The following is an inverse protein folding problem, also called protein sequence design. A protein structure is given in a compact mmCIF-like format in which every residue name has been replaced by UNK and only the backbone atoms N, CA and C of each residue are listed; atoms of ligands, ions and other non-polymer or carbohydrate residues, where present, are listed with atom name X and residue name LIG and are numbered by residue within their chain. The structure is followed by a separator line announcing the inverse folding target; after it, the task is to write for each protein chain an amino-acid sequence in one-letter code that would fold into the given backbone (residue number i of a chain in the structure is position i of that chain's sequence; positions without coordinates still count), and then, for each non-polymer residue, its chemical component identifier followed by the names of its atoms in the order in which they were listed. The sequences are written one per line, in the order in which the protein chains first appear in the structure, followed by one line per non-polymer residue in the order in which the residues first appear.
data_IF_215521193931
#
_entry.id   IF_215521193931
#
_cell.length_a   1.000
_cell.length_b   1.000
_cell.length_c   1.000
_cell.angle_alpha   90.00
_cell.angle_beta   90.00
_cell.angle_gamma   90.00
#
_symmetry.space_group_name_H-M   'P 1'
#
loop_
_entity.id
_entity.type
_entity.pdbx_description
1 polymer ?
#
# COMPACT_ATOMS: atom_id res chain seq x y z
N UNK A 1 14.52 -48.52 13.21
CA UNK A 1 14.98 -47.79 12.35
C UNK A 1 14.74 -46.11 12.84
N UNK A 2 15.30 -45.18 13.38
CA UNK A 2 15.20 -43.77 13.83
C UNK A 2 14.81 -43.23 12.05
N UNK A 3 13.83 -42.22 12.22
CA UNK A 3 13.53 -41.53 10.79
C UNK A 3 14.21 -40.39 10.94
N UNK A 4 15.34 -40.60 9.85
CA UNK A 4 16.24 -39.04 9.96
C UNK A 4 16.01 -37.66 10.14
N UNK A 5 15.48 -37.13 10.86
CA UNK A 5 15.03 -35.74 10.46
C UNK A 5 15.52 -35.02 9.08
N UNK A 6 14.58 -34.58 8.13
CA UNK A 6 15.37 -33.84 7.63
C UNK A 6 15.43 -32.33 8.01
N UNK A 7 16.87 -31.87 7.92
CA UNK A 7 17.47 -30.81 8.09
C UNK A 7 16.85 -29.81 7.64
N UNK A 8 15.86 -28.73 7.88
CA UNK A 8 15.50 -27.60 6.99
C UNK A 8 16.10 -26.88 6.08
N UNK A 9 15.61 -26.78 4.76
CA UNK A 9 17.12 -25.82 4.12
C UNK A 9 17.20 -24.43 4.83
N UNK A 10 18.64 -23.98 4.50
CA UNK A 10 18.95 -22.80 5.32
C UNK A 10 17.76 -21.47 4.89
N UNK A 11 16.97 -21.51 3.58
CA UNK A 11 16.66 -20.59 3.68
C UNK A 11 15.04 -20.58 4.31
N UNK A 12 14.76 -21.45 4.70
CA UNK A 12 13.36 -22.00 5.73
C UNK A 12 13.44 -21.96 6.97
N UNK A 13 14.97 -21.49 7.35
CA UNK A 13 15.38 -21.61 8.76
C UNK A 13 15.26 -20.29 8.88
N UNK A 14 15.66 -19.19 7.95
CA UNK A 14 15.43 -17.97 7.75
C UNK A 14 14.46 -17.07 7.91
N UNK A 15 13.63 -17.80 6.88
CA UNK A 15 12.01 -17.00 6.80
C UNK A 15 11.17 -17.41 7.63
N UNK A 16 11.78 -18.29 8.67
CA UNK A 16 10.83 -18.96 9.85
C UNK A 16 11.41 -18.05 11.18
N UNK A 17 12.58 -17.63 11.04
CA UNK A 17 12.89 -16.43 12.10
C UNK A 17 12.92 -15.31 12.12
N UNK A 18 12.64 -14.75 10.50
CA UNK A 18 12.33 -13.33 10.14
C UNK A 18 10.36 -13.09 10.91
N UNK A 19 9.73 -14.68 10.56
CA UNK A 19 8.26 -14.22 11.01
C UNK A 19 8.19 -14.50 12.15
N UNK A 20 8.90 -14.88 13.36
CA UNK A 20 9.05 -14.92 14.88
C UNK A 20 9.35 -13.83 14.86
N UNK A 21 10.16 -12.94 14.94
CA UNK A 21 10.88 -11.51 15.35
C UNK A 21 9.41 -10.93 14.82
N UNK A 22 9.48 -10.90 13.69
CA UNK A 22 7.91 -10.11 13.12
C UNK A 22 6.47 -10.55 14.13
N UNK A 23 6.37 -11.55 14.60
CA UNK A 23 5.56 -11.53 16.04
C UNK A 23 5.57 -10.97 16.84
N UNK A 24 6.94 -11.32 17.35
CA UNK A 24 6.91 -10.71 18.65
C UNK A 24 7.05 -9.01 18.66
N UNK A 25 7.27 -8.13 17.65
CA UNK A 25 7.58 -7.58 17.41
C UNK A 25 5.90 -6.43 17.10
N UNK A 26 5.03 -7.61 16.41
CA UNK A 26 3.95 -7.11 16.93
C UNK A 26 3.14 -7.00 17.59
N UNK A 27 3.46 -8.14 18.89
CA UNK A 27 2.59 -8.54 20.23
C UNK A 27 3.30 -7.06 20.81
N UNK A 28 4.64 -6.77 20.85
CA UNK A 28 5.31 -5.48 21.84
C UNK A 28 4.53 -4.57 21.19
N UNK A 29 4.30 -4.22 19.70
CA UNK A 29 3.66 -2.98 19.33
C UNK A 29 2.25 -2.37 19.48
N UNK A 30 1.55 -3.68 20.14
CA UNK A 30 0.41 -3.20 20.62
C UNK A 30 0.49 -2.63 21.74
N UNK A 31 1.05 -3.18 23.01
CA UNK A 31 1.67 -2.78 24.00
C UNK A 31 2.41 -1.24 24.37
N UNK A 32 3.65 -0.74 23.84
CA UNK A 32 4.19 -0.20 23.89
C UNK A 32 4.66 0.86 22.60
N UNK A 33 5.09 2.10 22.48
CA UNK A 33 5.23 2.61 21.78
C UNK A 33 6.92 2.18 20.59
N UNK A 34 7.26 1.96 19.65
CA UNK A 34 8.34 1.20 18.81
C UNK A 34 9.58 1.81 19.63
N UNK A 35 9.80 3.08 20.26
CA UNK A 35 10.94 3.82 20.80
C UNK A 35 11.46 2.54 21.78
N UNK A 36 10.48 2.28 22.57
CA UNK A 36 10.71 1.39 23.99
C UNK A 36 11.02 0.14 23.90
N UNK A 37 10.93 -0.11 22.29
CA UNK A 37 11.10 -1.70 22.37
C UNK A 37 12.37 -1.87 21.59
N UNK A 38 13.37 -3.11 22.13
CA UNK A 38 14.84 -3.38 22.08
C UNK A 38 15.35 -4.69 20.87
N UNK A 39 15.76 -4.55 20.53
CA UNK A 39 16.25 -5.58 19.85
C UNK A 39 16.39 -7.24 20.69
N UNK A 40 16.75 -6.83 22.26
CA UNK A 40 17.20 -7.62 22.87
C UNK A 40 15.57 -8.26 23.50
N UNK A 41 15.02 -7.73 23.81
CA UNK A 41 13.75 -8.26 23.88
C UNK A 41 13.19 -8.99 22.72
N UNK A 42 13.11 -8.27 21.72
CA UNK A 42 12.36 -9.15 20.46
C UNK A 42 13.52 -10.60 20.47
N UNK A 43 14.49 -10.48 20.35
CA UNK A 43 15.49 -12.19 20.87
C UNK A 43 15.26 -13.19 21.69
N UNK A 44 15.31 -12.26 22.90
CA UNK A 44 14.62 -13.19 24.14
C UNK A 44 13.50 -13.52 24.06
N UNK A 45 12.49 -12.97 23.71
CA UNK A 45 10.96 -13.61 23.59
C UNK A 45 10.96 -14.52 22.24
N UNK A 46 12.02 -14.81 21.39
CA UNK A 46 11.78 -15.65 20.26
C UNK A 46 13.21 -16.90 20.67
N UNK A 47 13.66 -16.53 22.05
CA UNK A 47 14.58 -17.89 22.14
C UNK A 47 16.17 -17.42 21.04
N UNK A 48 16.28 -16.44 20.77
CA UNK A 48 17.31 -16.16 19.51
C UNK A 48 18.25 -15.37 20.69
N UNK A 49 19.76 -15.58 20.34
CA UNK A 49 20.36 -14.92 20.78
C UNK A 49 20.37 -13.06 19.62
N UNK A 50 20.87 -11.79 20.40
CA UNK A 50 20.66 -11.00 19.22
C UNK A 50 21.51 -10.61 18.79
N UNK A 51 22.96 -11.42 17.86
CA UNK A 51 23.59 -11.78 16.83
C UNK A 51 22.38 -12.17 15.49
N UNK A 52 21.56 -13.04 15.97
CA UNK A 52 20.53 -13.28 14.87
C UNK A 52 19.74 -12.51 14.54
N UNK A 53 19.12 -11.95 15.18
CA UNK A 53 18.30 -10.21 14.49
C UNK A 53 19.49 -9.89 14.01
N UNK A 54 20.61 -9.12 14.05
CA UNK A 54 21.20 -9.07 13.14
C UNK A 54 21.68 -9.25 11.89
N UNK A 55 21.64 -10.68 12.00
CA UNK A 55 21.45 -11.71 10.65
C UNK A 55 20.59 -11.45 9.37
N UNK A 56 19.58 -10.44 10.20
CA UNK A 56 18.33 -10.37 8.99
C UNK A 56 17.64 -9.30 8.84
N UNK A 57 18.24 -8.08 9.41
CA UNK A 57 17.92 -7.34 9.92
C UNK A 57 18.83 -5.80 10.21
N UNK A 58 18.43 -4.51 9.88
CA UNK A 58 19.83 -3.63 10.36
C UNK A 58 19.53 -3.43 11.69
N UNK A 59 17.83 -2.96 12.10
CA UNK A 59 17.95 -2.18 12.92
C UNK A 59 15.67 -2.77 13.18
N UNK A 60 15.25 -2.19 14.43
CA UNK A 60 13.91 -2.37 14.49
C UNK A 60 13.09 -1.59 13.14
N UNK A 61 13.27 -0.66 12.58
CA UNK A 61 12.78 0.05 11.65
C UNK A 61 12.78 -1.27 10.35
N UNK A 62 13.61 -1.65 10.04
CA UNK A 62 14.36 -2.51 8.87
C UNK A 62 12.50 -3.54 9.11
N UNK A 63 13.14 -4.50 10.74
CA UNK A 63 11.88 -5.48 10.65
C UNK A 63 10.48 -4.44 10.35
N UNK A 64 10.43 -3.46 11.02
CA UNK A 64 8.96 -3.17 10.83
C UNK A 64 8.84 -2.71 9.24
N UNK A 65 9.58 -2.01 8.53
CA UNK A 65 9.55 -2.46 7.19
C UNK A 65 9.24 -3.52 6.69
N UNK A 66 10.02 -4.95 6.52
CA UNK A 66 9.95 -5.68 6.08
C UNK A 66 8.56 -6.58 6.53
N UNK A 67 8.22 -6.00 7.75
CA UNK A 67 6.72 -6.58 8.31
C UNK A 67 5.49 -6.06 7.19
N UNK A 68 5.18 -5.21 7.16
CA UNK A 68 4.39 -3.82 6.67
C UNK A 68 4.46 -4.58 5.11
N UNK A 69 5.53 -4.77 4.12
CA UNK A 69 6.15 -5.44 3.21
C UNK A 69 5.08 -6.39 2.97
N UNK A 70 5.50 -7.54 3.93
CA UNK A 70 4.99 -9.00 3.23
C UNK A 70 3.56 -8.74 4.08
N UNK A 71 2.82 -8.19 4.76
CA UNK A 71 2.13 -8.68 5.29
C UNK A 71 0.59 -7.46 4.55
N UNK A 72 1.22 -6.64 4.88
CA UNK A 72 0.37 -5.49 4.12
C UNK A 72 0.34 -4.86 2.66
N UNK A 73 1.63 -4.83 1.42
CA UNK A 73 1.89 -4.62 0.44
C UNK A 73 1.92 -5.37 -0.35
N UNK A 74 1.61 -6.59 0.44
CA UNK A 74 1.61 -7.93 -0.59
C UNK A 74 0.26 -8.32 -1.03
N UNK A 75 -0.94 -7.97 -0.01
CA UNK A 75 -1.83 -7.86 -0.54
C UNK A 75 -2.41 -6.42 -1.77
N UNK A 76 -2.30 -5.63 -1.56
CA UNK A 76 -1.94 -5.09 -2.97
C UNK A 76 -1.52 -5.36 -4.29
N UNK A 77 -0.39 -5.86 -4.33
CA UNK A 77 0.55 -6.49 -5.13
C UNK A 77 -0.25 -7.67 -5.43
N UNK A 78 -0.99 -8.49 -5.09
CA UNK A 78 -2.00 -9.78 -5.23
C UNK A 78 -3.18 -9.54 -6.32
N UNK A 79 -3.50 -8.03 -6.55
CA UNK A 79 -4.84 -7.53 -6.46
C UNK A 79 -4.34 -6.27 -7.39
N UNK A 80 -3.00 -6.46 -7.73
CA UNK A 80 -3.16 -5.14 -8.88
C UNK A 80 -3.87 -5.43 -10.07
N UNK A 81 -3.97 -4.09 -10.78
CA UNK A 81 -4.45 -3.93 -11.90
C UNK A 81 -5.99 -3.14 -11.53
N UNK A 82 -6.70 -2.86 -13.28
CA UNK A 82 -7.28 -1.78 -13.11
C UNK A 82 -8.81 -2.39 -12.45
N UNK A 83 -9.06 -3.89 -12.83
CA UNK A 83 -10.38 -4.49 -11.88
C UNK A 83 -10.36 -5.35 -10.89
N UNK A 84 -8.67 -5.12 -10.01
CA UNK A 84 -9.25 -5.54 -9.11
C UNK A 84 -8.60 -4.99 -7.55
N UNK A 85 -8.36 -3.82 -8.00
CA UNK A 85 -7.94 -2.70 -6.86
C UNK A 85 -8.30 -2.23 -5.61
N UNK A 86 -10.15 -2.75 -5.90
CA UNK A 86 -11.32 -2.37 -4.85
C UNK A 86 -10.95 -3.31 -3.95
N UNK A 87 -10.56 -4.50 -4.68
CA UNK A 87 -10.64 -6.16 -3.46
C UNK A 87 -9.34 -6.35 -2.82
N UNK A 88 -7.67 -5.25 -3.51
CA UNK A 88 -6.88 -5.24 -2.78
C UNK A 88 -6.50 -4.19 -1.68
N UNK A 89 -7.62 -3.13 -2.14
CA UNK A 89 -7.46 -2.04 -1.36
C UNK A 89 -8.66 -2.60 0.30
N UNK A 90 -9.50 -3.18 -0.61
CA UNK A 90 -10.37 -3.57 1.31
C UNK A 90 -9.56 -4.86 1.98
N UNK A 91 -8.79 -5.25 1.05
CA UNK A 91 -8.15 -6.60 1.93
C UNK A 91 -7.32 -6.19 3.12
N UNK A 92 -6.27 -4.84 2.27
CA UNK A 92 -5.50 -3.92 3.20
C UNK A 92 -6.22 -3.27 4.65
N UNK A 93 -7.63 -2.84 3.79
CA UNK A 93 -8.19 -1.83 5.06
C UNK A 93 -8.15 -3.19 6.12
N UNK A 94 -9.07 -4.09 5.30
CA UNK A 94 -9.46 -5.20 6.77
C UNK A 94 -8.49 -5.56 7.57
N UNK A 95 -6.96 -5.85 6.92
CA UNK A 95 -5.42 -6.41 7.94
C UNK A 95 -5.60 -4.90 8.43
N UNK A 96 -5.36 -3.94 8.50
CA UNK A 96 -5.15 -2.71 9.14
C UNK A 96 -6.46 -2.72 10.30
N UNK A 97 -7.89 -2.63 10.09
CA UNK A 97 -8.67 -2.91 11.11
C UNK A 97 -8.02 -3.92 12.05
N UNK A 98 -7.82 -5.30 11.88
CA UNK A 98 -6.95 -6.48 12.53
C UNK A 98 -5.74 -6.18 13.37
N UNK A 99 -5.16 -4.81 13.01
CA UNK A 99 -3.83 -4.64 13.30
C UNK A 99 -3.58 -3.44 13.77
N UNK A 100 -5.00 -2.91 13.88
CA UNK A 100 -5.18 -1.44 14.80
C UNK A 100 -3.92 -0.84 15.32
N UNK A 101 -3.88 -1.39 16.40
CA UNK A 101 -2.69 -1.19 17.63
C UNK A 101 -1.36 -1.09 16.97
N UNK A 102 -1.15 -1.83 15.98
CA UNK A 102 0.26 -1.80 15.33
C UNK A 102 0.43 -1.05 14.41
N UNK A 103 -0.39 -1.02 13.72
CA UNK A 103 -0.45 0.63 12.56
C UNK A 103 -0.16 1.36 12.99
N UNK A 104 -1.31 2.49 14.21
CA UNK A 104 -1.67 3.27 15.19
C UNK A 104 0.01 3.17 15.27
N UNK A 105 0.46 2.50 16.23
CA UNK A 105 1.94 2.50 16.98
C UNK A 105 3.11 2.74 15.85
N UNK A 106 3.27 2.30 14.58
CA UNK A 106 4.03 2.51 13.85
C UNK A 106 3.63 3.93 13.18
N UNK A 107 2.56 4.44 13.01
CA UNK A 107 2.28 5.87 12.32
C UNK A 107 2.70 6.73 13.52
N UNK A 108 2.75 6.50 14.72
CA UNK A 108 2.83 7.95 15.69
C UNK A 108 4.18 7.67 15.74
N UNK A 109 5.13 6.75 16.26
CA UNK A 109 6.38 6.55 16.24
C UNK A 109 7.33 6.71 14.90
N UNK A 110 7.08 6.78 13.86
CA UNK A 110 7.63 7.13 12.63
C UNK A 110 7.42 8.08 11.71
N UNK A 111 6.22 8.23 12.29
CA UNK A 111 5.96 9.50 11.69
C UNK A 111 5.25 9.79 10.11
N UNK A 112 4.55 10.91 9.78
CA UNK A 112 3.82 10.47 8.21
C UNK A 112 4.68 10.55 7.27
N UNK A 113 5.85 11.02 7.50
CA UNK A 113 6.51 11.61 5.99
C UNK A 113 7.51 9.89 6.22
N UNK A 114 7.84 9.28 6.73
CA UNK A 114 8.48 7.75 7.20
C UNK A 114 7.93 6.57 6.18
N UNK A 115 6.63 6.73 7.00
CA UNK A 115 5.85 5.53 6.05
C UNK A 115 5.43 5.77 4.73
N UNK A 116 5.15 7.26 4.52
CA UNK A 116 5.11 7.43 2.98
C UNK A 116 6.57 7.06 1.92
N UNK A 117 7.58 7.65 2.78
CA UNK A 117 9.27 7.07 2.09
C UNK A 117 9.27 5.64 2.05
N UNK A 118 8.66 4.78 3.00
CA UNK A 118 8.87 3.57 2.68
C UNK A 118 8.27 2.61 1.66
N UNK A 119 6.79 3.38 1.04
CA UNK A 119 6.36 2.80 1.05
C UNK A 119 5.74 3.32 -0.76
N UNK A 120 6.63 4.34 -0.46
CA UNK A 120 6.10 5.34 -2.08
C UNK A 120 6.75 4.10 -3.12
N UNK A 121 7.38 3.73 -3.61
CA UNK A 121 7.86 2.83 -4.43
C UNK A 121 6.85 1.77 -5.11
N UNK A 122 6.41 1.00 -3.51
CA UNK A 122 5.68 -0.01 -4.14
C UNK A 122 4.39 0.38 -4.68
N UNK A 123 3.67 1.38 -3.56
CA UNK A 123 2.55 1.81 -3.69
C UNK A 123 2.41 2.94 -5.05
N UNK A 124 3.50 3.33 -5.29
CA UNK A 124 3.53 4.16 -7.07
C UNK A 124 3.57 3.50 -8.06
N UNK A 125 4.40 2.23 -8.09
CA UNK A 125 4.26 0.92 -9.28
C UNK A 125 2.73 0.67 -9.05
N UNK A 126 2.09 0.50 -8.17
CA UNK A 126 1.41 -0.28 -8.05
C UNK A 126 -0.23 0.84 -8.84
N UNK A 127 -0.38 2.15 -8.04
CA UNK A 127 -0.76 2.78 -8.75
C UNK A 127 -0.69 2.94 -10.07
N UNK A 128 0.51 3.51 -10.49
CA UNK A 128 0.78 3.33 -12.13
C UNK A 128 0.92 2.82 -12.83
N UNK A 129 0.70 1.02 -12.62
CA UNK A 129 0.15 0.53 -13.09
C UNK A 129 -1.39 0.57 -13.75
N UNK A 130 -2.18 0.62 -12.22
CA UNK A 130 -3.67 0.59 -12.60
C UNK A 130 -3.77 1.92 -13.82
N UNK A 131 -3.31 2.89 -13.33
CA UNK A 131 -3.71 4.41 -14.10
C UNK A 131 -3.20 3.81 -15.81
N UNK A 132 -2.66 3.45 -16.24
CA UNK A 132 -1.86 3.05 -17.67
C UNK A 132 -2.91 2.03 -17.96
N UNK A 133 -3.03 1.27 -17.38
CA UNK A 133 -4.47 0.16 -17.63
C UNK A 133 -5.91 1.20 -18.11
N UNK A 134 -6.32 1.57 -17.07
CA UNK A 134 -7.11 2.25 -17.43
C UNK A 134 -7.10 3.29 -18.58
N UNK A 135 -6.00 3.96 -18.66
CA UNK A 135 -6.07 5.15 -19.80
C UNK A 135 -5.67 3.88 -21.66
N UNK A 136 -5.32 2.33 -21.16
CA UNK A 136 -5.39 2.27 -22.14
C UNK A 136 -6.70 1.47 -22.63
N UNK A 137 -7.49 1.24 -21.83
CA UNK A 137 -8.81 1.09 -22.22
C UNK A 137 -9.99 1.88 -22.68
N UNK A 138 -9.66 2.99 -21.75
CA UNK A 138 -10.50 4.31 -21.93
C UNK A 138 -10.07 5.51 -22.16
N UNK A 139 -8.49 6.05 -22.96
CA UNK A 139 -7.65 6.89 -23.29
C UNK A 139 -7.54 7.90 -23.00
N UNK A 140 -8.05 8.03 -21.38
CA UNK A 140 -8.58 9.40 -20.87
C UNK A 140 -7.48 10.34 -20.72
N UNK A 141 -6.20 10.21 -20.82
CA UNK A 141 -4.97 11.38 -20.99
C UNK A 141 -5.03 11.57 -22.24
N UNK A 142 -4.60 13.21 -21.80
CA UNK A 142 -4.96 13.78 -22.72
C UNK A 142 -3.60 14.38 -23.55
N UNK A 143 -2.61 14.66 -22.70
CA UNK A 143 -1.19 15.21 -22.75
C UNK A 143 0.15 14.03 -22.10
N UNK A 144 0.87 14.23 -22.46
CA UNK A 144 2.44 13.54 -21.99
C UNK A 144 2.48 14.37 -21.09
N UNK A 145 2.69 13.10 -19.71
CA UNK A 145 3.25 13.14 -18.66
C UNK A 145 2.44 12.98 -17.56
N UNK A 146 0.89 13.91 -18.11
CA UNK A 146 -0.37 13.44 -17.04
C UNK A 146 -0.73 12.45 -16.58
N UNK A 147 -0.63 11.36 -16.85
CA UNK A 147 -0.40 9.78 -16.73
C UNK A 147 0.28 9.95 -14.99
N UNK A 148 2.03 10.45 -14.99
CA UNK A 148 2.25 10.39 -13.88
C UNK A 148 2.35 11.59 -12.65
N UNK A 149 1.58 12.85 -13.14
CA UNK A 149 0.66 13.67 -12.58
C UNK A 149 -0.31 12.95 -11.60
N UNK A 150 -0.92 12.40 -12.17
CA UNK A 150 -2.28 11.54 -12.17
C UNK A 150 -1.77 10.41 -10.88
N UNK A 151 -0.82 9.83 -11.39
CA UNK A 151 -0.25 8.93 -10.32
C UNK A 151 0.17 9.45 -9.04
N UNK A 152 0.95 10.13 -8.95
CA UNK A 152 1.63 11.41 -7.94
C UNK A 152 0.02 11.90 -7.31
N UNK A 153 -0.70 12.36 -7.39
CA UNK A 153 -1.90 12.35 -7.02
C UNK A 153 -2.75 11.08 -6.27
N UNK A 154 -2.88 10.55 -6.86
CA UNK A 154 -3.41 9.30 -5.89
C UNK A 154 -2.52 8.98 -5.35
N UNK A 155 -1.49 8.52 -4.88
CA UNK A 155 -0.15 8.14 -4.23
C UNK A 155 -0.04 8.70 -2.85
N UNK A 156 -0.55 10.16 -3.26
CA UNK A 156 -0.65 11.14 -1.90
C UNK A 156 -2.27 11.03 -1.55
N UNK A 157 -2.78 11.34 -1.93
CA UNK A 157 -4.10 11.43 -1.56
C UNK A 157 -4.31 9.65 -0.93
N UNK A 158 -4.74 8.89 -1.64
CA UNK A 158 -5.05 7.96 -0.79
C UNK A 158 -4.08 7.61 0.08
N UNK A 159 -2.53 7.31 0.26
CA UNK A 159 -1.71 7.66 1.74
C UNK A 159 -2.22 8.10 2.86
N UNK A 160 -2.45 9.63 2.24
CA UNK A 160 -3.52 10.59 3.18
C UNK A 160 -5.00 10.52 4.41
N UNK A 161 -5.63 9.69 3.00
CA UNK A 161 -6.76 8.88 3.33
C UNK A 161 -6.81 7.96 4.05
N UNK A 162 -5.91 7.12 3.82
CA UNK A 162 -5.80 5.44 4.95
C UNK A 162 -4.89 5.90 5.93
N UNK A 163 -4.28 7.06 5.90
CA UNK A 163 -3.45 7.63 7.57
C UNK A 163 -4.47 7.99 8.72
N UNK A 164 -5.63 8.86 7.87
CA UNK A 164 -6.29 9.62 8.59
C UNK A 164 -7.31 8.68 9.21
N UNK A 165 -7.58 7.66 8.34
CA UNK A 165 -8.80 6.48 8.50
C UNK A 165 -7.83 5.56 10.03
N UNK A 166 -6.48 4.93 9.92
CA UNK A 166 -6.10 4.37 10.85
C UNK A 166 -6.06 5.39 12.05
N UNK A 167 -5.98 6.56 12.16
CA UNK A 167 -5.88 7.36 13.60
C UNK A 167 -7.28 7.64 14.06
N UNK A 168 -8.25 7.34 13.41
CA UNK A 168 -9.91 7.14 13.87
C UNK A 168 -9.51 8.58 13.49
N UNK A 169 -9.60 9.58 12.25
CA UNK A 169 -10.10 10.58 12.23
C UNK A 169 -11.07 10.96 11.05
N UNK A 170 -11.55 9.66 10.01
CA UNK A 170 -12.25 9.26 9.28
C UNK A 170 -12.91 8.22 9.91
N UNK A 171 -14.60 8.46 10.52
CA UNK A 171 -15.14 7.17 10.84
C UNK A 171 -16.03 7.10 9.59
N UNK A 172 -15.81 5.80 9.17
CA UNK A 172 -16.06 5.04 8.26
C UNK A 172 -15.45 3.67 8.18
N UNK A 173 -16.75 2.65 7.46
CA UNK A 173 -16.05 1.15 6.96
C UNK A 173 -15.07 1.18 6.12
N UNK A 174 -14.53 0.30 6.00
CA UNK A 174 -13.65 -0.34 5.15
C UNK A 174 -14.17 -0.39 3.81
N UNK A 175 -15.36 -0.78 3.73
CA UNK A 175 -16.13 -0.86 2.50
C UNK A 175 -16.51 0.24 2.15
N UNK A 176 -16.75 1.17 3.04
CA UNK A 176 -17.73 2.33 3.04
C UNK A 176 -16.76 3.72 2.41
N UNK A 177 -15.08 3.06 2.19
CA UNK A 177 -14.28 4.03 1.97
C UNK A 177 -14.00 3.49 0.97
N UNK A 178 -13.81 1.83 0.32
CA UNK A 178 -13.48 1.62 -0.96
C UNK A 178 -14.61 2.08 -1.77
N UNK A 179 -15.88 1.71 -1.64
CA UNK A 179 -16.92 2.70 -2.34
C UNK A 179 -16.76 4.15 -2.95
N UNK A 180 -16.25 5.27 -1.85
CA UNK A 180 -16.18 6.11 -1.92
C UNK A 180 -14.89 6.20 -3.03
N UNK A 181 -14.21 5.94 -2.87
CA UNK A 181 -12.85 6.12 -4.03
C UNK A 181 -13.28 5.52 -4.99
N UNK A 182 -13.90 4.45 -5.58
CA UNK A 182 -14.48 3.70 -6.46
C UNK A 182 -15.30 4.86 -7.17
N UNK A 183 -15.96 5.44 -6.55
CA UNK A 183 -16.92 6.31 -7.25
C UNK A 183 -16.34 7.42 -7.38
N UNK A 184 -15.02 8.08 -6.62
CA UNK A 184 -14.49 9.27 -7.05
C UNK A 184 -13.49 8.76 -8.56
N UNK A 185 -13.07 7.83 -9.05
CA UNK A 185 -12.46 6.96 -9.41
C UNK A 185 -13.26 7.07 -11.09
N UNK A 186 -14.48 6.67 -10.42
CA UNK A 186 -15.36 6.40 -11.99
C UNK A 186 -16.18 7.62 -12.33
N UNK A 187 -16.39 8.93 -11.42
CA UNK A 187 -16.96 10.04 -12.06
C UNK A 187 -15.61 11.12 -12.52
N UNK A 188 -14.69 10.62 -12.15
CA UNK A 188 -13.58 11.41 -13.27
C UNK A 188 -13.13 10.60 -14.20
N UNK A 189 -13.15 9.53 -14.19
CA UNK A 189 -13.28 8.70 -15.69
C UNK A 189 -13.85 9.12 -16.69
N UNK A 190 -15.72 9.02 -15.96
CA UNK A 190 -16.46 9.85 -17.14
C UNK A 190 -16.65 11.17 -17.27
N UNK A 191 -16.21 11.98 -16.49
CA UNK A 191 -15.82 13.77 -16.95
C UNK A 191 -14.68 13.92 -17.82
N UNK A 192 -13.42 12.54 -17.30
CA UNK A 192 -12.69 12.37 -18.92
C UNK A 192 -13.04 12.43 -20.16
N UNK A 193 -14.23 11.05 -19.89
CA UNK A 193 -14.14 10.22 -21.56
C UNK A 193 -15.52 11.35 -22.14
N UNK A 194 -16.03 12.25 -21.30
CA UNK A 194 -17.26 13.23 -21.89
C UNK A 194 -16.26 14.51 -22.49
N UNK A 195 -15.33 15.27 -21.48
CA UNK A 195 -14.43 16.32 -22.29
C UNK A 195 -13.64 15.68 -23.44
N UNK A 196 -13.47 14.58 -23.91
CA UNK A 196 -13.06 14.04 -25.24
C UNK A 196 -13.64 13.81 -26.12
N UNK A 197 -15.33 13.59 -26.07
CA UNK A 197 -16.17 13.50 -26.79
C UNK A 197 -16.59 15.27 -27.31
N UNK A 198 -16.46 16.06 -26.39
CA UNK A 198 -16.91 17.47 -27.25
C UNK A 198 -15.65 17.93 -27.67
N UNK A 199 -14.47 17.62 -27.23
CA UNK A 199 -13.27 18.38 -27.86
C UNK A 199 -13.58 17.91 -29.41
N UNK A 200 -13.63 16.52 -29.37
CA UNK A 200 -13.84 15.69 -30.75
C UNK A 200 -15.35 16.71 -31.51
N UNK A 201 -16.07 16.88 -31.29
CA UNK A 201 -17.18 17.17 -31.80
C UNK A 201 -16.91 18.87 -32.14
N UNK A 202 -16.22 19.80 -31.64
CA UNK A 202 -15.64 20.85 -31.70
C UNK A 202 -14.69 20.91 -32.74
N UNK A 203 -13.81 19.78 -32.80
CA UNK A 203 -12.79 20.00 -34.03
C UNK A 203 -13.64 19.53 -35.40
N UNK A 204 -14.75 18.39 -35.44
CA UNK A 204 -15.41 18.37 -36.48
C UNK A 204 -16.63 19.08 -37.19
N UNK A 205 -17.05 20.50 -36.35
CA UNK A 205 -17.53 21.60 -36.59
C UNK A 205 -17.07 21.91 -38.08
N UNK A 206 -17.96 21.83 -39.22
CA UNK A 206 -17.11 22.94 -40.72
C UNK A 206 -17.22 23.80 -39.82
N UNK A 207 -16.05 24.31 -40.45
CA UNK A 207 -16.00 25.94 -40.47
C UNK A 207 -17.03 26.37 -41.50
N UNK A 208 -18.09 26.93 -40.77
CA UNK A 208 -19.41 27.83 -42.20
C UNK A 208 -18.94 28.76 -42.76
N UNK A 209 -18.47 28.52 -44.43
CA UNK A 209 -18.07 29.26 -44.90
C UNK A 209 -18.75 30.52 -44.59
N UNK A 210 -17.90 31.72 -44.85
CA UNK A 210 -18.40 32.94 -45.07
C UNK A 210 -18.81 32.73 -46.56
N UNK A 211 -19.97 32.39 -46.96
CA UNK A 211 -19.48 32.82 -48.56
C UNK A 211 -20.17 34.56 -48.65
N UNK A 212 -19.26 35.22 -49.15
CA UNK A 212 -20.13 36.86 -49.36
C UNK A 212 -20.61 36.80 -50.60
#
# INVERSE_FOLDING_TARGET
MPKKAVRPMPYAVSEHTKAMLCQALKKKMAQKSLDKITIRELADDCGLKRQAFYYHFQDIYDLVRWMFQQEAVSLLRQHDGALLWQEGLLQLLRYIEENRAVCRCALQSLGRSYISMFFRDDIHAIIHRTVDELHRQVHFLQAPGQGELLTQFYVIALAGVVESWVLEELKCSAEELVDFIDQLLTDQLRGAIDRQKEESLRLNRPQGGLAT
#
